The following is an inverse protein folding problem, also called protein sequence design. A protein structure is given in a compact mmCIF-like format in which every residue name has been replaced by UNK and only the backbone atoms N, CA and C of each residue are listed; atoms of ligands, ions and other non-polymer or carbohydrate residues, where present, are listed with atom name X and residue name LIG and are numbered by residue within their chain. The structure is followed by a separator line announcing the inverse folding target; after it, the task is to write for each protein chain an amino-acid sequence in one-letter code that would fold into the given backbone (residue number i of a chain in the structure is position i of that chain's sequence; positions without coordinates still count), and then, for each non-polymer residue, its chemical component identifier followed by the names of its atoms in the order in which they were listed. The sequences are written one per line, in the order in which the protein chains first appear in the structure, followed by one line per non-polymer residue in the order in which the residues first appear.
data_IF_309801379997
#
_entry.id   IF_309801379997
#
_cell.length_a   1.000
_cell.length_b   1.000
_cell.length_c   1.000
_cell.angle_alpha   90.00
_cell.angle_beta   90.00
_cell.angle_gamma   90.00
#
_symmetry.space_group_name_H-M   'P 1'
#
loop_
_entity.id
_entity.type
_entity.pdbx_description
1 polymer ?
#
# COMPACT_ATOMS: atom_id res chain seq x y z
N UNK A 1 -18.10 41.94 -14.90
CA UNK A 1 -18.69 40.41 -14.89
C UNK A 1 -17.45 39.45 -15.33
N UNK A 2 -16.26 39.25 -14.60
CA UNK A 2 -15.82 38.77 -13.34
C UNK A 2 -14.64 39.59 -12.99
N UNK A 3 -14.51 40.30 -12.36
CA UNK A 3 -13.17 41.62 -11.71
C UNK A 3 -12.21 40.95 -11.08
N UNK A 4 -12.74 39.99 -10.21
CA UNK A 4 -11.62 39.07 -9.57
C UNK A 4 -10.72 37.95 -10.15
N UNK A 5 -11.39 37.08 -11.59
CA UNK A 5 -10.68 36.62 -12.45
C UNK A 5 -9.65 37.64 -12.93
N UNK A 6 -9.97 38.09 -13.56
CA UNK A 6 -9.20 39.37 -14.36
C UNK A 6 -7.57 39.48 -12.95
N UNK A 7 -7.79 39.65 -11.93
CA UNK A 7 -6.57 39.53 -11.15
C UNK A 7 -5.15 39.27 -11.09
N UNK A 8 -5.91 37.88 -11.74
CA UNK A 8 -4.85 36.80 -11.77
C UNK A 8 -4.20 36.62 -13.51
N UNK A 9 -4.70 37.57 -14.01
CA UNK A 9 -4.32 37.60 -15.57
C UNK A 9 -3.45 38.66 -15.38
N UNK A 10 -2.61 38.74 -16.52
CA UNK A 10 -1.39 39.64 -16.68
C UNK A 10 -2.18 40.38 -18.17
N UNK A 11 -2.10 41.73 -18.21
CA UNK A 11 -2.71 42.35 -19.30
C UNK A 11 -1.87 42.27 -20.68
N UNK A 12 -0.45 42.86 -20.27
CA UNK A 12 0.38 42.45 -21.04
C UNK A 12 0.52 41.33 -22.13
N UNK A 13 0.02 40.11 -21.72
CA UNK A 13 0.02 38.82 -22.38
C UNK A 13 -1.40 38.70 -23.24
N UNK A 14 -1.19 38.28 -24.78
CA UNK A 14 -2.64 38.07 -25.00
C UNK A 14 -2.86 36.10 -24.76
N UNK A 15 -4.48 36.27 -24.38
CA UNK A 15 -5.21 34.90 -23.89
C UNK A 15 -4.95 33.95 -24.99
N UNK A 16 -4.32 32.21 -24.15
CA UNK A 16 -4.47 31.01 -25.82
C UNK A 16 -5.41 31.09 -26.67
N UNK A 17 -6.38 31.93 -26.38
CA UNK A 17 -7.55 31.41 -27.39
C UNK A 17 -7.20 32.00 -28.63
N UNK A 18 -6.32 33.47 -28.64
CA UNK A 18 -5.76 33.95 -29.82
C UNK A 18 -5.08 32.98 -30.50
N UNK A 19 -4.16 31.61 -29.83
CA UNK A 19 -3.79 30.97 -30.71
C UNK A 19 -4.23 30.30 -31.23
N UNK A 20 -5.85 29.99 -30.99
CA UNK A 20 -6.96 29.16 -31.71
C UNK A 20 -7.78 30.41 -32.45
N UNK A 21 -6.86 31.36 -32.85
CA UNK A 21 -7.71 32.45 -33.49
C UNK A 21 -9.68 31.72 -33.60
N UNK A 22 -9.58 31.66 -32.23
CA UNK A 22 -10.89 31.73 -31.76
C UNK A 22 -11.51 30.84 -32.66
N UNK A 23 -11.63 30.18 -33.27
CA UNK A 23 -12.23 28.72 -34.11
C UNK A 23 -12.82 28.02 -33.00
N UNK A 24 -13.59 27.88 -32.91
CA UNK A 24 -14.81 26.87 -32.23
C UNK A 24 -14.05 25.67 -32.24
N UNK A 25 -14.23 25.05 -33.19
CA UNK A 25 -14.07 23.65 -33.21
C UNK A 25 -12.71 23.37 -32.90
N UNK A 26 -11.56 23.82 -32.99
CA UNK A 26 -10.26 23.58 -32.35
C UNK A 26 -10.28 24.02 -30.40
N UNK A 27 -10.93 25.55 -30.40
CA UNK A 27 -11.14 25.92 -29.22
C UNK A 27 -11.75 24.87 -28.03
N UNK A 28 -13.16 24.43 -28.50
CA UNK A 28 -14.13 23.12 -28.12
C UNK A 28 -13.30 21.66 -27.79
N UNK A 29 -12.55 21.25 -28.78
CA UNK A 29 -11.54 19.90 -28.55
C UNK A 29 -11.01 20.42 -27.43
N UNK A 30 -9.77 21.08 -27.24
CA UNK A 30 -8.76 21.64 -26.61
C UNK A 30 -9.43 21.76 -24.76
N UNK A 31 -10.55 22.34 -24.57
CA UNK A 31 -11.44 22.54 -23.75
C UNK A 31 -11.89 21.27 -22.89
N UNK A 32 -12.69 20.55 -23.96
CA UNK A 32 -13.30 19.43 -23.38
C UNK A 32 -12.45 18.45 -23.35
N UNK A 33 -11.27 18.53 -23.74
CA UNK A 33 -10.31 17.42 -23.74
C UNK A 33 -9.79 17.71 -22.43
N UNK A 34 -9.22 19.01 -22.03
CA UNK A 34 -8.19 19.11 -20.78
C UNK A 34 -9.86 19.08 -19.39
N UNK A 35 -10.62 19.24 -20.05
CA UNK A 35 -11.83 19.17 -18.84
C UNK A 35 -11.97 17.67 -18.61
N UNK A 36 -11.57 16.53 -19.22
CA UNK A 36 -11.57 15.16 -19.18
C UNK A 36 -10.68 14.69 -18.76
N UNK A 37 -9.61 15.36 -19.16
CA UNK A 37 -8.16 14.62 -18.74
C UNK A 37 -8.15 15.28 -17.03
N UNK A 38 -8.25 16.41 -16.92
CA UNK A 38 -8.02 17.43 -15.58
C UNK A 38 -9.28 16.44 -14.18
N UNK A 39 -10.45 15.92 -14.89
CA UNK A 39 -11.47 15.57 -13.84
C UNK A 39 -10.52 13.97 -13.41
N UNK A 40 -10.55 13.15 -14.93
CA UNK A 40 -9.80 11.98 -14.55
C UNK A 40 -8.40 12.30 -13.60
N UNK A 41 -7.33 12.49 -13.95
CA UNK A 41 -6.46 12.77 -13.04
C UNK A 41 -6.77 13.34 -11.28
N UNK A 42 -7.85 13.67 -11.42
CA UNK A 42 -8.61 13.78 -9.73
C UNK A 42 -9.14 12.83 -9.43
N UNK A 43 -9.90 12.02 -10.03
CA UNK A 43 -9.98 11.12 -9.35
C UNK A 43 -9.47 9.63 -9.44
N UNK A 44 -8.29 9.61 -10.21
CA UNK A 44 -7.20 8.66 -9.83
C UNK A 44 -7.03 9.10 -9.11
N UNK A 45 -6.43 10.34 -8.45
CA UNK A 45 -5.95 10.45 -7.41
C UNK A 45 -6.51 10.39 -6.12
N UNK A 46 -7.80 10.88 -5.94
CA UNK A 46 -8.75 10.90 -4.81
C UNK A 46 -9.32 8.73 -4.80
N UNK A 47 -9.17 8.50 -5.93
CA UNK A 47 -9.25 6.53 -5.87
C UNK A 47 -8.10 5.86 -5.07
N UNK A 48 -6.66 6.52 -5.31
CA UNK A 48 -5.24 5.41 -4.94
C UNK A 48 -5.32 6.55 -3.34
N UNK A 49 -6.17 7.75 -3.12
CA UNK A 49 -5.84 7.81 -1.68
C UNK A 49 -7.02 7.02 -0.86
N UNK A 50 -8.39 7.13 -1.46
CA UNK A 50 -9.57 6.08 -0.63
C UNK A 50 -8.69 4.48 -0.52
N UNK A 51 -8.16 3.89 -1.50
CA UNK A 51 -7.21 2.84 -1.47
C UNK A 51 -6.26 2.79 -0.10
N UNK A 52 -5.72 3.37 -0.20
CA UNK A 52 -4.51 3.17 1.47
C UNK A 52 -4.90 3.90 2.20
N UNK A 53 -6.10 4.80 2.17
CA UNK A 53 -6.74 4.87 4.04
C UNK A 53 -7.25 3.37 3.82
N UNK A 54 -8.07 3.09 3.56
CA UNK A 54 -8.76 1.63 3.33
C UNK A 54 -7.89 0.56 3.58
N UNK A 55 -7.18 0.74 2.92
CA UNK A 55 -5.75 -0.34 3.35
C UNK A 55 -5.71 -0.49 5.00
N UNK A 56 -5.79 -1.74 5.90
CA UNK A 56 -5.23 -1.61 7.48
C UNK A 56 -4.27 -1.74 7.45
N UNK A 57 -3.67 -2.31 6.48
CA UNK A 57 -2.03 -3.75 6.63
C UNK A 57 -1.26 -2.38 6.15
N UNK A 58 -0.14 -2.52 6.74
CA UNK A 58 1.11 -1.37 6.08
C UNK A 58 1.37 -1.69 4.36
N UNK A 59 0.63 -1.25 3.70
CA UNK A 59 1.37 -0.88 2.14
C UNK A 59 2.71 -0.63 1.94
N UNK A 60 3.78 -1.46 1.61
CA UNK A 60 5.05 -1.04 1.52
C UNK A 60 5.36 -0.42 0.33
N UNK A 61 6.39 0.87 0.54
CA UNK A 61 6.64 1.90 -0.02
C UNK A 61 5.99 2.87 -0.39
N UNK A 62 4.59 3.34 0.84
CA UNK A 62 3.34 4.31 0.74
C UNK A 62 4.10 5.85 0.16
N UNK A 63 5.80 6.10 0.21
CA UNK A 63 6.36 6.92 -0.67
C UNK A 63 5.91 7.56 -1.89
N UNK A 64 6.34 6.05 -2.39
CA UNK A 64 5.73 6.07 -3.71
C UNK A 64 4.69 6.90 -4.30
N UNK A 65 3.60 6.12 -3.68
CA UNK A 65 1.92 6.10 -3.77
C UNK A 65 1.78 7.67 -3.66
N UNK A 66 2.60 7.90 -2.40
CA UNK A 66 2.08 9.73 -2.25
C UNK A 66 2.96 10.77 -3.46
N UNK A 67 3.95 10.16 -3.45
CA UNK A 67 5.06 11.02 -4.75
C UNK A 67 4.14 10.88 -6.32
N UNK A 68 3.65 9.68 -6.41
CA UNK A 68 2.60 9.29 -7.92
C UNK A 68 1.08 10.30 -7.55
N UNK A 69 0.23 10.18 -6.07
CA UNK A 69 -0.73 10.80 -6.51
C UNK A 69 0.12 12.42 -6.52
N UNK A 70 0.97 12.60 -5.73
CA UNK A 70 1.39 14.19 -6.21
C UNK A 70 1.97 14.94 -6.97
N UNK A 71 2.51 13.75 -7.96
CA UNK A 71 2.83 13.79 -9.70
C UNK A 71 1.28 14.16 -10.39
N UNK A 72 0.76 13.05 -10.45
CA UNK A 72 -0.89 12.87 -11.32
C UNK A 72 -1.79 14.40 -10.39
N UNK A 73 -2.17 14.48 -9.20
CA UNK A 73 -2.64 15.54 -9.19
C UNK A 73 -2.16 17.27 -9.66
N UNK A 74 -0.43 17.46 -9.56
CA UNK A 74 0.06 18.32 -10.18
C UNK A 74 -0.35 18.42 -11.81
N UNK A 75 -0.14 17.59 -12.30
CA UNK A 75 -0.82 17.55 -13.72
C UNK A 75 -1.90 17.58 -14.18
N UNK A 76 -3.02 17.29 -13.30
CA UNK A 76 -4.62 17.71 -13.55
C UNK A 76 -4.65 19.14 -13.25
N UNK A 77 -4.03 19.75 -12.60
CA UNK A 77 -3.50 20.88 -11.95
C UNK A 77 -3.49 21.65 -13.42
N UNK A 78 -2.22 21.52 -14.00
CA UNK A 78 -1.91 22.23 -15.73
C UNK A 78 -3.13 22.76 -16.55
N UNK A 79 -4.12 21.11 -16.69
CA UNK A 79 -4.95 20.93 -17.53
C UNK A 79 -6.07 22.12 -17.22
N UNK A 80 -6.46 22.37 -15.70
CA UNK A 80 -7.44 23.10 -15.58
C UNK A 80 -6.93 24.72 -15.71
N UNK A 81 -5.61 25.12 -15.32
CA UNK A 81 -4.58 26.08 -15.69
C UNK A 81 -4.42 26.54 -17.45
N UNK A 82 -4.77 25.42 -17.82
CA UNK A 82 -4.91 25.49 -19.31
C UNK A 82 -6.00 26.43 -20.16
N UNK A 83 -7.00 25.58 -19.69
CA UNK A 83 -8.50 26.04 -19.88
C UNK A 83 -8.53 27.55 -19.43
N UNK A 84 -8.10 27.58 -17.59
CA UNK A 84 -7.89 29.29 -17.31
C UNK A 84 -7.76 29.80 -18.74
N UNK A 85 -6.10 29.70 -18.81
CA UNK A 85 -5.41 30.63 -20.10
C UNK A 85 -5.79 30.72 -21.37
N UNK A 86 -6.67 29.97 -21.44
CA UNK A 86 -7.20 30.08 -22.47
C UNK A 86 -8.31 31.27 -22.63
N UNK A 87 -8.62 31.52 -21.88
CA UNK A 87 -9.50 33.33 -22.01
C UNK A 87 -8.74 34.07 -21.18
N UNK A 88 -7.96 33.89 -19.94
CA UNK A 88 -7.10 34.98 -19.04
C UNK A 88 -5.30 34.64 -19.02
N UNK A 89 -4.86 35.14 -19.33
CA UNK A 89 -3.49 35.03 -19.71
C UNK A 89 -2.48 35.20 -18.81
N UNK A 90 -2.83 34.11 -18.03
CA UNK A 90 -1.95 33.55 -16.31
C UNK A 90 -0.75 32.95 -16.98
N UNK A 91 0.01 33.03 -17.42
CA UNK A 91 0.79 32.24 -17.63
C UNK A 91 2.53 31.89 -16.98
N UNK A 92 2.71 32.77 -15.98
CA UNK A 92 3.45 33.31 -14.78
C UNK A 92 2.65 31.74 -13.97
N UNK A 93 1.16 31.95 -13.60
CA UNK A 93 1.04 30.52 -12.26
C UNK A 93 0.90 29.16 -13.32
N UNK A 94 1.17 29.19 -14.47
CA UNK A 94 0.65 27.83 -15.12
C UNK A 94 2.52 27.80 -15.32
N UNK A 95 3.42 28.77 -15.64
CA UNK A 95 4.73 28.37 -15.40
C UNK A 95 5.36 27.65 -14.18
N UNK A 96 4.56 28.48 -12.64
CA UNK A 96 4.51 27.73 -11.34
C UNK A 96 4.45 26.23 -11.13
N UNK A 97 3.20 26.15 -11.59
CA UNK A 97 2.12 24.62 -11.49
C UNK A 97 3.29 23.66 -12.51
N UNK A 98 3.66 24.17 -13.62
CA UNK A 98 4.18 23.15 -15.02
C UNK A 98 5.53 23.10 -13.97
N UNK A 99 6.32 23.82 -13.40
CA UNK A 99 7.69 23.78 -12.41
C UNK A 99 7.60 22.96 -11.49
N UNK A 100 6.52 23.00 -10.81
CA UNK A 100 5.89 21.69 -9.75
C UNK A 100 5.53 20.57 -10.23
N UNK A 101 5.29 20.53 -10.97
CA UNK A 101 4.91 18.92 -11.60
C UNK A 101 6.55 18.79 -11.99
N UNK A 102 6.93 19.31 -13.00
CA UNK A 102 8.24 18.65 -13.34
C UNK A 102 9.51 18.26 -12.10
N UNK A 103 9.42 19.18 -10.84
CA UNK A 103 9.87 18.57 -10.03
C UNK A 103 9.42 17.70 -8.97
N UNK A 104 7.98 17.36 -9.03
CA UNK A 104 7.49 16.37 -8.69
C UNK A 104 7.46 14.88 -9.34
N UNK A 105 7.77 15.16 -10.98
CA UNK A 105 7.82 13.52 -11.57
C UNK A 105 9.48 13.68 -11.55
N UNK A 106 10.65 14.48 -11.43
CA UNK A 106 11.54 14.20 -11.17
C UNK A 106 12.47 13.54 -9.97
N UNK A 107 11.71 14.06 -8.78
CA UNK A 107 11.66 13.49 -7.52
C UNK A 107 10.63 11.86 -7.65
N UNK A 108 9.97 12.04 -8.01
CA UNK A 108 9.30 10.81 -8.27
C UNK A 108 10.07 9.73 -8.85
N UNK A 109 10.93 9.89 -9.93
CA UNK A 109 11.88 8.92 -11.08
C UNK A 109 13.15 8.54 -9.84
N UNK A 110 13.65 10.04 -9.34
CA UNK A 110 15.01 9.68 -8.28
C UNK A 110 14.84 8.48 -7.54
N UNK A 111 13.27 8.76 -6.69
CA UNK A 111 12.80 7.28 -5.23
C UNK A 111 12.66 6.32 -6.47
N UNK A 112 11.81 6.22 -6.85
CA UNK A 112 11.83 4.97 -8.15
C UNK A 112 12.94 3.93 -8.41
N UNK A 113 13.26 4.80 -9.41
CA UNK A 113 14.72 4.07 -9.78
C UNK A 113 15.08 3.18 -8.88
N UNK A 114 15.92 3.51 -7.55
CA UNK A 114 16.62 2.57 -6.47
C UNK A 114 15.95 1.69 -6.07
N UNK A 115 14.52 1.43 -5.93
CA UNK A 115 13.55 0.49 -5.12
C UNK A 115 12.74 -0.35 -6.61
N UNK A 116 13.26 -0.31 -7.73
CA UNK A 116 12.77 -1.08 -8.63
C UNK A 116 13.40 -2.45 -8.59
N UNK A 117 14.56 -2.77 -8.42
CA UNK A 117 14.86 -3.83 -8.18
C UNK A 117 13.88 -4.78 -7.08
N UNK A 118 13.64 -4.23 -5.93
CA UNK A 118 13.21 -4.90 -4.99
C UNK A 118 11.46 -4.82 -5.65
N UNK A 119 11.06 -4.26 -6.09
CA UNK A 119 9.49 -4.08 -6.71
C UNK A 119 9.77 -5.27 -7.84
N UNK A 120 10.48 -5.58 -8.13
CA UNK A 120 10.74 -6.56 -9.78
C UNK A 120 10.55 -8.44 -8.56
N UNK A 121 11.17 -7.60 -7.69
CA UNK A 121 11.77 -9.28 -7.16
C UNK A 121 9.93 -9.46 -6.22
N UNK A 122 9.32 -8.66 -5.97
CA UNK A 122 8.33 -9.27 -5.00
C UNK A 122 7.86 -10.34 -5.44
N UNK A 123 7.67 -11.31 -4.69
CA UNK A 123 7.02 -12.37 -4.90
C UNK A 123 5.67 -12.17 -5.09
N UNK A 124 4.83 -12.87 -6.17
CA UNK A 124 3.37 -12.84 -6.34
C UNK A 124 2.51 -13.06 -5.20
N UNK A 125 1.39 -12.62 -4.84
CA UNK A 125 0.48 -12.08 -3.68
C UNK A 125 0.26 -14.10 -3.59
N UNK A 126 0.05 -14.88 -4.74
CA UNK A 126 -0.44 -16.48 -5.00
C UNK A 126 0.85 -17.24 -4.21
N UNK A 127 1.91 -16.45 -4.38
CA UNK A 127 2.94 -17.39 -3.91
C UNK A 127 3.60 -17.06 -2.59
N UNK A 128 3.65 -16.07 -2.20
CA UNK A 128 3.05 -16.03 -0.69
C UNK A 128 1.79 -16.92 0.11
N UNK A 129 1.04 -16.95 -0.53
CA UNK A 129 0.26 -17.76 -0.04
C UNK A 129 -0.14 -19.06 -0.03
N UNK A 130 0.25 -19.55 -0.71
CA UNK A 130 1.13 -20.79 -0.99
C UNK A 130 1.80 -20.91 0.10
N UNK A 131 3.01 -20.67 0.02
CA UNK A 131 4.03 -20.55 0.90
C UNK A 131 3.64 -20.15 3.00
N UNK A 132 3.30 -19.16 2.72
CA UNK A 132 2.45 -19.37 4.58
C UNK A 132 1.39 -21.01 4.48
N UNK A 133 0.59 -21.13 3.69
CA UNK A 133 -0.24 -22.35 3.98
C UNK A 133 0.53 -23.40 3.87
N UNK A 134 1.79 -23.69 3.23
CA UNK A 134 2.01 -24.96 3.58
C UNK A 134 3.29 -25.10 4.93
N UNK A 135 4.05 -23.38 5.32
CA UNK A 135 3.93 -23.35 6.41
C UNK A 135 3.09 -23.60 7.67
N UNK A 136 2.19 -23.24 7.75
CA UNK A 136 0.76 -23.42 8.38
C UNK A 136 0.84 -25.10 8.41
N UNK A 137 0.40 -25.65 7.46
CA UNK A 137 0.35 -27.30 7.68
C UNK A 137 1.53 -27.72 8.25
N UNK A 138 2.46 -27.55 7.97
CA UNK A 138 4.37 -27.85 8.78
C UNK A 138 3.92 -27.64 10.18
N UNK A 139 3.73 -26.35 10.62
CA UNK A 139 3.02 -26.06 12.70
C UNK A 139 2.54 -27.07 12.99
N UNK A 140 0.78 -27.21 12.30
CA UNK A 140 -0.73 -28.13 12.54
C UNK A 140 0.25 -29.55 13.02
N UNK A 141 0.88 -30.32 11.62
CA UNK A 141 1.51 -31.07 12.18
C UNK A 141 2.60 -31.69 13.26
N UNK A 142 3.45 -30.85 13.49
CA UNK A 142 4.48 -30.39 14.82
C UNK A 142 3.68 -30.52 16.30
N UNK A 143 2.37 -29.55 15.54
CA UNK A 143 1.86 -29.62 17.41
C UNK A 143 0.97 -30.91 17.54
N UNK A 144 0.33 -31.03 16.43
CA UNK A 144 -0.60 -33.05 16.61
C UNK A 144 0.60 -33.75 16.86
N UNK A 145 1.85 -33.95 16.34
CA UNK A 145 2.94 -34.67 16.86
C UNK A 145 3.69 -34.35 17.99
N UNK A 146 3.60 -33.42 18.88
CA UNK A 146 4.08 -32.40 20.10
C UNK A 146 2.92 -33.26 21.24
N UNK A 147 1.42 -32.71 20.58
CA UNK A 147 0.08 -33.24 21.55
C UNK A 147 0.56 -34.50 21.68
N UNK A 148 0.69 -35.52 20.81
CA UNK A 148 0.96 -37.21 20.61
C UNK A 148 2.28 -37.41 21.89
N UNK A 149 3.08 -36.84 22.31
CA UNK A 149 4.34 -37.35 22.98
C UNK A 149 3.84 -36.86 23.66
N UNK A 150 3.45 -35.83 24.44
CA UNK A 150 3.13 -35.32 25.68
C UNK A 150 1.79 -36.14 26.19
N UNK A 151 1.04 -36.71 25.51
CA UNK A 151 -0.09 -37.76 26.29
C UNK A 151 0.61 -39.40 26.20
N UNK A 152 1.68 -39.38 25.92
CA UNK A 152 2.90 -40.67 25.82
C UNK A 152 3.40 -40.64 26.95
N UNK A 153 4.00 -39.48 27.16
CA UNK A 153 4.86 -39.10 28.05
C UNK A 153 4.33 -38.98 29.58
N UNK A 154 2.96 -38.06 29.69
CA UNK A 154 1.65 -38.67 30.93
C UNK A 154 1.71 -40.21 31.44
N UNK A 155 1.36 -40.99 30.13
CA UNK A 155 1.11 -42.31 30.39
C UNK A 155 1.67 -43.43 31.09
N UNK A 156 3.53 -42.63 30.94
CA UNK A 156 4.68 -43.29 31.59
C UNK A 156 4.88 -43.08 32.60
N UNK A 157 4.74 -41.71 32.97
CA UNK A 157 4.72 -41.15 34.31
C UNK A 157 4.04 -41.80 35.11
N UNK A 158 2.17 -41.60 34.49
CA UNK A 158 1.24 -43.13 35.68
C UNK A 158 1.83 -44.23 35.63
N UNK A 159 2.17 -44.98 34.69
CA UNK A 159 2.46 -46.68 34.85
C UNK A 159 4.09 -46.09 35.64
N UNK A 160 4.71 -45.40 35.96
CA UNK A 160 6.01 -45.23 36.93
C UNK A 160 5.18 -45.35 38.25
N UNK A 161 4.33 -44.59 39.03
CA UNK A 161 4.04 -43.97 39.69
C UNK A 161 3.03 -45.18 40.32
N UNK A 162 2.05 -46.16 39.11
CA UNK A 162 1.15 -47.57 39.44
C UNK A 162 2.94 -48.30 40.05
N UNK A 163 3.54 -48.58 38.98
CA UNK A 163 4.91 -49.64 39.39
C UNK A 163 5.47 -49.40 41.05
N UNK A 164 5.94 -47.84 41.33
CA UNK A 164 6.10 -47.63 42.52
C UNK A 164 5.33 -47.99 43.79
N UNK A 165 4.09 -47.57 43.66
CA UNK A 165 3.19 -48.11 44.58
C UNK A 165 2.79 -49.91 44.91
N UNK A 166 3.14 -50.64 43.23
CA UNK A 166 3.09 -52.02 43.64
C UNK A 166 4.19 -52.53 43.81
N UNK A 167 5.15 -52.13 43.95
CA UNK A 167 6.92 -53.00 44.51
C UNK A 167 7.21 -52.24 46.05
N UNK A 168 6.25 -50.93 46.45
CA UNK A 168 5.72 -50.78 47.98
C UNK A 168 4.65 -51.56 48.59
N UNK A 169 4.06 -51.95 47.99
CA UNK A 169 3.13 -53.15 48.38
C UNK A 169 3.66 -54.76 48.69
N UNK A 170 4.22 -54.52 47.86
CA UNK A 170 4.89 -56.27 47.51
C UNK A 170 6.22 -56.21 48.83
N UNK A 171 6.96 -55.19 48.79
CA UNK A 171 7.60 -55.43 50.33
C UNK A 171 6.88 -55.04 51.39
N UNK A 172 5.61 -54.37 51.72
CA UNK A 172 5.02 -54.65 52.82
C UNK A 172 4.56 -56.14 53.15
N UNK A 173 4.30 -56.90 52.52
CA UNK A 173 4.01 -58.13 52.88
C UNK A 173 4.95 -59.08 52.63
N UNK A 174 6.79 -58.32 52.59
CA UNK A 174 7.68 -59.25 52.68
C UNK A 174 7.69 -58.75 54.11
N UNK A 175 7.85 -57.62 55.16
CA UNK A 175 7.99 -57.25 55.98
C UNK A 175 9.00 -56.31 56.25
N UNK A 176 9.15 -55.78 54.77
CA UNK A 176 10.28 -54.92 54.71
C UNK A 176 9.85 -53.17 54.12
N UNK A 177 11.05 -52.42 54.74
CA UNK A 177 11.01 -51.15 54.21
C UNK A 177 10.46 -50.17 52.85
N UNK A 178 9.23 -49.47 52.73
CA UNK A 178 9.15 -49.29 51.58
C UNK A 178 9.95 -48.55 50.44
N UNK A 179 10.57 -49.07 49.43
CA UNK A 179 11.49 -48.20 48.48
C UNK A 179 11.30 -47.02 48.32
N UNK A 180 10.29 -46.59 48.14
CA UNK A 180 10.20 -45.45 47.45
C UNK A 180 8.97 -44.75 48.04
N UNK A 181 9.01 -43.37 48.12
CA UNK A 181 8.55 -42.01 48.19
C UNK A 181 6.72 -41.93 47.48
N UNK A 182 6.44 -42.78 47.40
CA UNK A 182 5.01 -42.45 46.70
C UNK A 182 3.86 -43.29 47.57
#
# INVERSE_FOLDING_TARGET
MNEWLQQFANPNFMPHGHCYLWRPDILWTHVTADITIGVAYYLITLIIGILLYKRKESVPHKDIFALFMAFIFFCGTTHFVAIYVTWYPAYEYQGWIKALTAFTSILTAIVLAPKLPQLIRLPGVEVKYHSAMAELEVIKQKNKQMSSIYSVTLDREDRILELKKEVNALMSELDRAKSYDV
#
